data_IF_494951226307
#
_entry.id   IF_494951226307
#
_cell.length_a   1.000
_cell.length_b   1.000
_cell.length_c   1.000
_cell.angle_alpha   90.00
_cell.angle_beta   90.00
_cell.angle_gamma   90.00
#
_symmetry.space_group_name_H-M   'P 1'
#
loop_
_entity.id
_entity.type
_entity.pdbx_description
1 polymer ?
#
# COMPACT_ATOMS: atom_id res chain seq x y z
N UNK A 1 1.19 -9.93 13.34
CA UNK A 1 2.76 -10.18 13.59
C UNK A 1 3.41 -9.31 12.41
N UNK A 2 2.93 -9.62 11.16
CA UNK A 2 3.40 -8.65 9.78
C UNK A 2 3.72 -7.29 10.62
N UNK A 3 2.81 -6.20 10.63
CA UNK A 3 2.45 -5.15 11.38
C UNK A 3 3.50 -4.47 12.33
N UNK A 4 4.17 -5.14 13.01
CA UNK A 4 4.87 -5.17 13.67
C UNK A 4 6.28 -4.99 13.33
N UNK A 5 6.80 -5.79 12.21
CA UNK A 5 7.86 -6.35 11.58
C UNK A 5 7.70 -4.68 10.94
N UNK A 6 7.24 -4.29 9.76
CA UNK A 6 6.77 -3.29 9.21
C UNK A 6 7.32 -2.03 9.79
N UNK A 7 6.67 -1.30 11.20
CA UNK A 7 6.72 -0.87 11.78
C UNK A 7 8.39 -0.67 12.21
N UNK A 8 9.01 -1.61 12.67
CA UNK A 8 10.22 -1.66 13.24
C UNK A 8 11.36 -1.63 12.18
N UNK A 9 10.94 -2.01 10.46
CA UNK A 9 11.65 -1.52 9.18
C UNK A 9 11.45 -0.12 8.73
N UNK A 10 10.87 1.17 9.51
CA UNK A 10 10.62 1.86 9.10
C UNK A 10 10.18 2.33 8.43
N UNK A 11 8.37 1.45 8.20
CA UNK A 11 7.79 1.60 7.29
C UNK A 11 6.91 2.54 7.51
N UNK A 12 6.65 3.55 6.82
CA UNK A 12 5.13 4.99 7.25
C UNK A 12 3.71 3.74 7.19
N UNK A 13 2.94 4.10 8.48
CA UNK A 13 1.99 3.12 7.85
C UNK A 13 0.58 3.40 8.30
N UNK A 14 -0.28 3.02 7.72
CA UNK A 14 -1.47 3.97 7.43
C UNK A 14 -2.74 2.92 7.73
N UNK A 15 -3.78 3.50 8.28
CA UNK A 15 -5.42 2.17 7.75
C UNK A 15 -6.44 3.40 7.61
N UNK A 16 -7.25 2.42 7.32
CA UNK A 16 -8.85 2.80 6.90
C UNK A 16 -9.52 1.80 7.53
N UNK A 17 -10.81 2.69 7.57
CA UNK A 17 -12.47 1.93 7.50
C UNK A 17 -13.16 1.93 6.05
N UNK A 18 -12.48 1.25 4.78
CA UNK A 18 -13.66 1.02 3.61
C UNK A 18 -14.94 0.69 3.76
N UNK A 19 -16.03 1.71 3.33
CA UNK A 19 -17.58 1.29 3.69
C UNK A 19 -17.98 1.62 2.04
N UNK A 20 -18.76 0.94 1.74
CA UNK A 20 -19.82 1.08 0.15
C UNK A 20 -20.99 0.81 0.67
N UNK A 21 -21.54 1.88 0.23
CA UNK A 21 -23.21 1.66 -0.18
C UNK A 21 -23.53 0.76 -0.94
N UNK A 22 -24.93 0.45 -0.80
CA UNK A 22 -25.62 -0.24 -1.81
C UNK A 22 -25.14 -0.17 -3.45
N UNK A 23 -25.09 1.05 -4.04
CA UNK A 23 -24.60 1.16 -5.23
C UNK A 23 -23.18 1.25 -5.53
N UNK A 24 -22.29 0.65 -4.49
CA UNK A 24 -20.92 0.72 -4.38
C UNK A 24 -20.03 1.74 -4.64
N UNK A 25 -20.57 3.55 -4.34
CA UNK A 25 -20.22 4.15 -3.73
C UNK A 25 -19.71 4.38 -2.39
N UNK A 26 -18.63 5.63 -2.38
CA UNK A 26 -17.87 5.10 -0.61
C UNK A 26 -19.31 6.52 0.63
N UNK A 27 -19.19 5.53 1.11
CA UNK A 27 -20.04 6.03 2.40
C UNK A 27 -19.25 7.25 3.46
N UNK A 28 -20.31 7.76 3.51
CA UNK A 28 -19.47 8.89 4.34
C UNK A 28 -20.49 9.01 5.75
N UNK A 29 -19.69 9.04 7.21
CA UNK A 29 -19.83 8.73 8.12
C UNK A 29 -19.07 8.16 9.51
N UNK A 30 -19.78 7.67 10.72
CA UNK A 30 -18.72 6.97 11.44
C UNK A 30 -19.79 5.66 12.33
N UNK A 31 -18.55 4.64 12.19
CA UNK A 31 -19.30 3.87 13.48
C UNK A 31 -19.11 3.92 14.36
N UNK A 32 -20.08 2.88 15.31
CA UNK A 32 -20.86 3.07 16.65
C UNK A 32 -19.67 3.13 17.82
N UNK A 33 -18.18 3.10 17.04
CA UNK A 33 -16.87 2.62 17.64
C UNK A 33 -16.40 4.23 17.76
N UNK A 34 -16.92 5.31 17.17
CA UNK A 34 -15.60 6.79 16.79
C UNK A 34 -15.05 6.48 15.33
N UNK A 35 -14.65 5.39 15.03
CA UNK A 35 -14.24 5.49 13.46
C UNK A 35 -14.66 6.15 12.26
N UNK A 36 -14.22 6.99 11.86
CA UNK A 36 -14.79 7.78 10.64
C UNK A 36 -14.47 6.42 9.29
N UNK A 37 -15.80 6.10 8.41
CA UNK A 37 -15.08 5.51 7.13
C UNK A 37 -14.75 6.42 5.94
N UNK A 38 -14.10 6.19 5.26
CA UNK A 38 -13.44 6.08 4.08
C UNK A 38 -12.62 7.46 4.49
N UNK A 39 -11.84 7.31 6.00
CA UNK A 39 -11.01 8.38 6.40
C UNK A 39 -9.49 7.97 6.64
N UNK A 40 -8.73 8.42 6.34
CA UNK A 40 -7.14 7.64 6.40
C UNK A 40 -6.84 7.85 8.37
N UNK A 41 -6.27 7.28 8.74
CA UNK A 41 -5.90 7.12 10.30
C UNK A 41 -4.14 7.22 9.87
N UNK A 42 -3.32 7.71 10.52
CA UNK A 42 -1.91 7.02 10.42
C UNK A 42 -1.58 5.71 11.91
N UNK A 43 -0.46 5.07 11.82
CA UNK A 43 -0.60 4.55 12.80
C UNK A 43 1.11 4.37 13.26
N UNK A 44 1.16 5.32 14.47
CA UNK A 44 2.42 5.78 15.02
C UNK A 44 3.05 4.89 15.91
N UNK A 45 2.57 3.77 16.49
CA UNK A 45 3.00 3.16 17.22
C UNK A 45 3.18 1.69 17.98
N UNK A 46 3.35 0.44 17.21
CA UNK A 46 3.06 -0.70 18.36
C UNK A 46 3.56 -0.80 18.99
N UNK A 47 3.02 -1.54 20.27
CA UNK A 47 3.36 -2.08 21.87
C UNK A 47 3.13 -3.42 21.88
N UNK A 48 3.79 -3.74 22.61
CA UNK A 48 3.34 -5.24 23.46
C UNK A 48 4.07 -4.94 25.58
N UNK A 49 3.02 -4.55 25.82
CA UNK A 49 3.23 -4.13 27.24
C UNK A 49 2.35 -4.59 27.97
N UNK A 50 2.62 -5.68 29.47
CA UNK A 50 1.81 -5.90 30.16
C UNK A 50 0.90 -7.34 29.93
N UNK A 51 1.16 -7.58 29.03
CA UNK A 51 0.36 -9.06 28.06
C UNK A 51 -0.37 -8.48 27.18
N UNK A 52 -0.75 -7.10 27.20
CA UNK A 52 -1.46 -6.32 25.76
C UNK A 52 -0.42 -6.42 24.58
N UNK A 53 -1.52 -6.41 23.64
CA UNK A 53 -0.87 -5.63 21.92
C UNK A 53 -1.66 -4.70 21.74
N UNK A 54 -0.89 -3.23 21.88
CA UNK A 54 -1.59 -2.27 21.85
C UNK A 54 -1.23 -1.53 19.90
N UNK A 55 -1.95 -0.71 19.76
CA UNK A 55 -1.65 0.19 18.70
C UNK A 55 -1.87 1.01 19.08
N UNK A 56 -1.14 2.48 18.32
CA UNK A 56 -1.44 3.75 18.35
C UNK A 56 -1.75 4.59 17.08
N UNK A 57 -3.29 4.90 17.09
CA UNK A 57 -3.89 5.72 15.81
C UNK A 57 -4.00 7.04 16.05
N UNK A 58 -3.42 7.64 14.93
CA UNK A 58 -3.55 9.20 14.85
C UNK A 58 -4.71 9.77 13.39
N UNK A 59 -5.65 10.42 14.54
CA UNK A 59 -6.83 11.11 13.25
C UNK A 59 -6.12 12.30 12.64
N UNK A 60 -5.59 12.73 11.27
CA UNK A 60 -5.13 13.47 10.97
C UNK A 60 -5.30 15.10 11.30
N UNK A 61 -7.34 14.82 11.21
CA UNK A 61 -8.06 16.18 11.40
C UNK A 61 -7.62 16.57 13.23
N UNK A 62 -7.20 16.11 13.82
CA UNK A 62 -6.70 16.24 15.49
C UNK A 62 -7.85 16.11 16.22
N UNK A 63 -8.78 15.81 15.97
CA UNK A 63 -10.35 15.33 16.70
C UNK A 63 -11.05 14.32 16.41
N UNK A 64 -12.29 13.64 16.65
CA UNK A 64 -12.87 12.44 16.69
C UNK A 64 -11.69 11.23 17.28
N UNK A 65 -12.27 10.51 18.24
CA UNK A 65 -12.10 9.69 18.67
C UNK A 65 -12.55 8.26 19.14
N UNK A 66 -11.68 7.71 19.30
CA UNK A 66 -12.27 6.19 19.58
C UNK A 66 -12.97 6.06 20.51
N UNK A 67 -13.73 5.35 20.69
CA UNK A 67 -14.54 5.19 22.06
C UNK A 67 -15.14 4.20 22.55
N UNK A 68 -13.77 3.25 22.36
CA UNK A 68 -13.64 2.05 23.12
C UNK A 68 -12.38 1.69 23.87
N UNK A 69 -12.53 0.30 24.45
CA UNK A 69 -11.06 -0.05 25.32
C UNK A 69 -9.55 1.08 25.17
N UNK A 70 -9.25 1.58 26.14
CA UNK A 70 -7.89 2.58 25.94
C UNK A 70 -8.47 3.52 25.10
N UNK A 71 -9.60 4.37 25.02
CA UNK A 71 -9.96 5.71 24.55
C UNK A 71 -9.27 6.39 25.74
N UNK A 72 -9.27 7.79 25.25
CA UNK A 72 -9.10 8.61 27.01
C UNK A 72 -10.25 8.49 27.42
N UNK A 73 -9.57 8.63 29.15
CA UNK A 73 -10.56 8.47 30.03
C UNK A 73 -11.62 6.94 30.27
N UNK A 74 -11.05 5.83 29.71
CA UNK A 74 -11.57 4.77 29.73
C UNK A 74 -11.30 3.88 31.33
N UNK A 75 -12.35 3.39 31.59
CA UNK A 75 -11.80 2.28 33.39
C UNK A 75 -10.36 1.41 32.37
N UNK A 76 -10.89 0.84 31.16
CA UNK A 76 -10.03 -0.38 30.44
C UNK A 76 -8.55 0.24 31.36
N UNK A 77 -7.94 1.92 31.44
CA UNK A 77 -6.34 2.20 31.79
C UNK A 77 -6.24 1.76 33.51
N UNK A 78 -7.20 1.55 34.50
CA UNK A 78 -7.05 1.97 35.62
C UNK A 78 -6.77 0.31 35.86
N UNK A 79 -7.13 -1.04 35.47
CA UNK A 79 -6.86 -2.28 34.93
C UNK A 79 -5.59 -2.12 34.93
N UNK A 80 -5.03 -1.62 34.48
CA UNK A 80 -3.08 -1.89 34.10
C UNK A 80 -2.42 -0.62 34.64
N UNK A 81 -2.04 -0.54 36.15
CA UNK A 81 -1.41 0.26 37.07
C UNK A 81 0.23 0.71 36.05
N UNK A 82 0.25 2.26 35.95
CA UNK A 82 1.47 2.48 35.24
C UNK A 82 1.21 2.36 33.68
N UNK A 83 0.05 1.87 33.63
CA UNK A 83 0.36 1.40 32.16
C UNK A 83 0.68 2.92 30.79
N UNK A 84 -0.20 4.10 31.30
CA UNK A 84 -0.18 5.11 30.49
C UNK A 84 1.47 5.82 30.56
N UNK A 85 1.59 5.63 31.66
CA UNK A 85 3.35 6.20 31.83
C UNK A 85 4.18 5.10 31.18
N UNK A 86 4.17 4.05 30.99
CA UNK A 86 4.71 2.65 29.82
C UNK A 86 4.90 3.14 28.79
N UNK A 87 3.86 3.88 28.33
CA UNK A 87 3.41 4.28 27.16
C UNK A 87 3.75 5.49 26.54
N UNK A 88 3.74 6.26 27.56
CA UNK A 88 3.96 7.84 27.72
C UNK A 88 3.03 8.41 27.07
N UNK A 89 1.90 8.62 27.62
CA UNK A 89 0.03 8.73 27.07
C UNK A 89 -0.13 9.57 27.94
N UNK A 90 -0.78 10.98 27.59
CA UNK A 90 -1.54 11.84 27.83
C UNK A 90 -2.90 11.85 27.13
N UNK A 91 -3.80 12.32 27.96
CA UNK A 91 -5.60 12.12 27.56
C UNK A 91 -5.42 13.45 26.98
N UNK A 92 -5.74 13.59 26.18
CA UNK A 92 -5.91 14.97 25.27
C UNK A 92 -7.10 14.53 23.85
N UNK A 93 -8.12 15.17 23.93
CA UNK A 93 -8.37 15.51 22.68
C UNK A 93 -7.72 16.23 20.93
N UNK A 94 -6.60 15.09 20.87
CA UNK A 94 -5.67 16.04 19.80
C UNK A 94 -6.10 14.37 18.72
N UNK A 95 -6.92 13.82 18.99
CA UNK A 95 -7.47 12.60 17.74
C UNK A 95 -6.01 11.62 17.50
N UNK A 96 -5.45 11.90 18.74
CA UNK A 96 -4.27 10.48 19.18
C UNK A 96 -5.31 9.25 20.04
N UNK A 97 -5.24 8.07 20.09
CA UNK A 97 -5.66 7.03 20.71
C UNK A 97 -4.63 6.05 21.31
N UNK A 98 -4.28 4.77 21.69
CA UNK A 98 -4.29 3.52 21.82
C UNK A 98 -5.60 2.42 22.01
N UNK A 99 -5.34 1.65 21.24
CA UNK A 99 -6.87 0.51 21.15
C UNK A 99 -6.02 -0.49 21.25
N UNK A 100 -6.46 -1.74 21.78
CA UNK A 100 -5.95 -3.25 21.27
C UNK A 100 -5.72 -3.32 20.16
N UNK A 101 -5.12 -4.17 19.99
CA UNK A 101 -4.28 -4.37 18.25
C UNK A 101 -5.90 -5.75 17.93
N UNK A 102 -6.56 -6.37 18.75
CA UNK A 102 -7.71 -7.01 18.61
C UNK A 102 -8.96 -5.88 17.69
N UNK A 103 -9.16 -4.79 18.83
CA UNK A 103 -9.61 -3.78 18.54
C UNK A 103 -9.60 -3.25 17.14
N UNK A 104 -8.46 -2.93 16.66
CA UNK A 104 -7.75 -2.47 15.12
C UNK A 104 -8.42 -3.19 14.38
N UNK A 105 -8.27 -5.04 14.32
CA UNK A 105 -8.88 -5.70 13.12
C UNK A 105 -10.01 -5.66 13.12
N UNK A 106 -11.06 -5.44 14.17
CA UNK A 106 -12.30 -5.38 13.96
C UNK A 106 -12.70 -4.05 13.68
N UNK A 107 -12.06 -2.90 13.34
CA UNK A 107 -12.77 -1.89 13.05
C UNK A 107 -12.06 -1.11 11.90
N UNK A 108 -10.68 -1.37 11.62
CA UNK A 108 -10.16 -1.25 10.16
C UNK A 108 -9.85 -2.60 9.42
N UNK A 109 -10.37 -2.44 7.84
CA UNK A 109 -9.70 -3.36 6.96
C UNK A 109 -9.00 -3.05 5.94
N UNK A 110 -8.67 -1.92 5.67
CA UNK A 110 -7.39 -1.46 4.99
C UNK A 110 -5.93 -1.12 5.81
N UNK A 111 -4.90 -1.53 5.72
CA UNK A 111 -3.74 -0.67 5.77
C UNK A 111 -2.79 -0.74 4.34
N UNK A 112 -2.10 0.53 4.59
CA UNK A 112 -1.17 1.21 3.81
C UNK A 112 0.05 1.21 4.51
N UNK A 113 1.13 0.24 3.37
CA UNK A 113 2.40 0.10 3.75
C UNK A 113 3.15 0.95 3.06
N UNK A 114 3.89 2.33 3.46
CA UNK A 114 5.08 3.00 2.95
C UNK A 114 6.22 3.02 3.15
N UNK A 115 7.68 1.77 1.97
CA UNK A 115 8.92 1.48 2.65
C UNK A 115 9.39 3.10 2.36
N UNK A 116 10.04 3.45 3.15
CA UNK A 116 11.31 5.12 3.26
C UNK A 116 12.57 4.33 2.80
N UNK A 117 12.98 4.53 1.84
CA UNK A 117 14.24 4.44 1.39
C UNK A 117 15.22 4.82 2.16
N UNK A 118 16.07 4.12 2.86
CA UNK A 118 17.09 5.46 3.84
C UNK A 118 18.07 5.78 2.74
N UNK A 119 18.85 6.79 3.23
CA UNK A 119 20.00 7.46 2.13
C UNK A 119 21.04 6.88 1.81
N UNK A 120 21.43 5.06 2.23
CA UNK A 120 21.91 4.14 1.62
C UNK A 120 21.56 3.80 0.13
N UNK A 121 20.10 3.69 -0.25
CA UNK A 121 19.80 3.23 -1.55
C UNK A 121 19.70 4.08 -2.69
N UNK A 122 20.11 4.24 -3.70
CA UNK A 122 20.50 4.66 -4.76
C UNK A 122 19.26 4.54 -5.62
N UNK A 123 18.80 5.60 -5.73
CA UNK A 123 17.09 5.65 -6.46
C UNK A 123 17.72 6.41 -8.00
N UNK A 124 16.54 5.49 -9.15
CA UNK A 124 16.77 6.25 -10.65
C UNK A 124 15.47 6.06 -10.72
N UNK A 125 15.34 6.92 -11.59
CA UNK A 125 13.47 7.44 -12.24
C UNK A 125 14.13 7.50 -13.62
N UNK A 126 13.36 6.97 -14.69
CA UNK A 126 13.08 7.11 -15.53
C UNK A 126 11.91 7.80 -16.25
N UNK A 127 11.61 8.48 -16.86
CA UNK A 127 10.21 9.25 -17.91
C UNK A 127 10.22 8.29 -19.16
N UNK A 128 9.15 8.03 -19.50
CA UNK A 128 9.32 7.48 -20.99
C UNK A 128 7.71 7.29 -20.87
N UNK A 129 7.72 7.53 -22.58
CA UNK A 129 6.22 7.37 -23.01
C UNK A 129 6.17 6.18 -23.96
N UNK A 130 3.96 5.66 -24.07
CA UNK A 130 4.37 5.13 -25.24
C UNK A 130 3.63 5.44 -26.48
N UNK A 131 4.98 5.85 -27.55
CA UNK A 131 4.35 6.72 -28.74
C UNK A 131 4.43 5.80 -30.29
N UNK A 132 3.55 5.87 -30.78
CA UNK A 132 3.85 5.34 -32.35
C UNK A 132 4.25 3.75 -32.23
N UNK A 133 5.24 3.23 -32.95
CA UNK A 133 5.90 2.04 -33.55
C UNK A 133 6.72 1.22 -32.00
N UNK A 134 7.03 2.24 -31.22
CA UNK A 134 7.60 1.41 -29.75
C UNK A 134 6.37 1.54 -28.42
N UNK A 135 5.07 1.24 -29.18
CA UNK A 135 4.15 0.48 -28.44
C UNK A 135 3.55 -0.65 -29.12
N UNK A 136 3.97 -2.00 -28.47
CA UNK A 136 3.23 -2.78 -28.40
C UNK A 136 1.72 -2.70 -28.33
N UNK A 137 1.29 -1.97 -27.88
CA UNK A 137 -0.21 -1.72 -27.10
C UNK A 137 -0.21 -2.66 -26.17
N UNK A 138 -2.05 -1.95 -25.58
CA UNK A 138 -2.14 -3.47 -24.84
C UNK A 138 -2.60 -3.75 -25.45
N UNK A 139 -3.05 -5.56 -24.83
CA UNK A 139 -4.25 -6.10 -25.75
C UNK A 139 -5.45 -6.01 -26.19
N UNK A 140 -5.84 -5.53 -27.96
CA UNK A 140 -6.93 -5.40 -28.31
C UNK A 140 -8.20 -5.83 -27.01
N UNK A 141 -9.09 -5.57 -26.30
CA UNK A 141 -10.54 -5.66 -25.72
C UNK A 141 -11.20 -6.09 -27.12
N UNK A 142 -10.90 -7.69 -27.16
CA UNK A 142 -12.23 -8.26 -28.35
C UNK A 142 -13.58 -7.80 -27.14
N UNK A 143 -14.48 -7.38 -28.03
CA UNK A 143 -15.78 -6.71 -27.46
C UNK A 143 -16.48 -7.96 -27.56
N UNK A 144 -15.95 -9.22 -27.71
CA UNK A 144 -16.93 -10.27 -27.78
C UNK A 144 -16.63 -12.00 -27.04
N UNK A 145 -15.71 -11.76 -26.25
CA UNK A 145 -15.48 -12.76 -25.22
C UNK A 145 -15.76 -12.07 -23.99
N UNK A 146 -17.25 -12.53 -23.60
CA UNK A 146 -17.59 -12.66 -22.28
C UNK A 146 -17.23 -13.87 -21.29
N UNK A 147 -16.19 -14.39 -21.63
CA UNK A 147 -15.43 -15.83 -21.37
C UNK A 147 -14.01 -15.02 -20.14
N UNK A 148 -12.84 -14.14 -20.69
CA UNK A 148 -12.08 -13.89 -20.23
C UNK A 148 -12.39 -13.20 -18.43
N UNK A 149 -13.11 -13.16 -18.14
CA UNK A 149 -13.19 -12.87 -16.79
C UNK A 149 -12.92 -14.04 -15.45
N UNK A 150 -12.98 -15.10 -16.08
CA UNK A 150 -12.48 -16.54 -15.07
C UNK A 150 -11.34 -16.92 -14.94
N UNK A 151 -10.12 -16.23 -15.56
CA UNK A 151 -8.95 -16.63 -15.09
C UNK A 151 -8.21 -15.26 -14.42
N UNK A 152 -7.70 -15.55 -13.05
CA UNK A 152 -7.09 -14.89 -12.18
C UNK A 152 -5.67 -14.87 -12.75
N UNK A 153 -5.20 -15.77 -13.38
CA UNK A 153 -3.54 -15.81 -14.54
C UNK A 153 -3.22 -14.62 -15.67
N UNK A 154 -2.10 -14.20 -15.44
CA UNK A 154 -1.56 -13.52 -16.02
C UNK A 154 -1.26 -13.93 -17.03
N UNK A 155 -1.73 -13.50 -18.24
CA UNK A 155 -1.71 -14.48 -19.57
C UNK A 155 -0.38 -13.72 -20.21
N UNK A 156 0.68 -14.68 -20.99
CA UNK A 156 1.49 -13.98 -21.49
C UNK A 156 0.95 -13.08 -22.92
N UNK A 157 1.90 -12.18 -22.98
CA UNK A 157 1.39 -11.12 -23.76
C UNK A 157 2.00 -12.14 -25.30
N UNK A 158 0.77 -13.05 -26.44
CA UNK A 158 0.77 -13.74 -27.43
C UNK A 158 1.32 -12.26 -28.73
N UNK A 159 1.52 -10.90 -28.34
CA UNK A 159 1.31 -10.00 -29.88
C UNK A 159 2.63 -10.23 -29.91
N UNK A 160 2.82 -10.41 -31.46
CA UNK A 160 4.18 -10.54 -31.79
C UNK A 160 4.99 -9.36 -31.79
N UNK A 161 4.48 -7.84 -31.31
CA UNK A 161 5.31 -6.64 -31.18
C UNK A 161 5.32 -6.29 -29.46
N UNK A 162 5.42 -7.30 -28.85
CA UNK A 162 5.59 -7.02 -27.87
C UNK A 162 7.56 -6.32 -27.09
N UNK A 163 7.85 -6.92 -28.26
CA UNK A 163 9.23 -6.52 -28.24
C UNK A 163 9.55 -5.07 -28.63
N UNK A 164 8.27 -4.18 -29.16
CA UNK A 164 8.75 -2.45 -29.28
C UNK A 164 8.51 -2.20 -28.16
N UNK A 165 8.08 -2.58 -27.23
CA UNK A 165 8.29 -1.63 -25.74
C UNK A 165 9.47 -1.42 -25.16
N UNK A 166 9.40 -0.59 -24.61
CA UNK A 166 10.11 0.05 -23.78
C UNK A 166 11.28 -0.69 -23.01
N UNK A 167 12.24 -0.61 -23.34
CA UNK A 167 13.76 -1.94 -23.11
C UNK A 167 14.32 -0.52 -21.84
N UNK A 168 14.54 -1.36 -21.14
CA UNK A 168 15.58 -0.77 -19.89
C UNK A 168 16.90 -1.96 -19.75
N UNK A 169 17.92 -1.75 -18.98
CA UNK A 169 19.09 -2.43 -18.90
C UNK A 169 19.29 -2.15 -17.51
N UNK A 170 19.60 -2.84 -16.43
CA UNK A 170 20.02 -2.74 -14.81
C UNK A 170 21.23 -3.54 -15.04
N UNK A 171 22.73 -3.49 -14.70
CA UNK A 171 23.84 -3.79 -14.71
C UNK A 171 24.14 -3.96 -13.58
N UNK A 172 24.24 -4.58 -12.10
CA UNK A 172 24.54 -4.69 -10.55
C UNK A 172 26.14 -5.75 -11.41
N UNK A 173 26.96 -4.79 -9.95
CA UNK A 173 28.54 -5.17 -10.21
C UNK A 173 28.83 -6.25 -8.83
N UNK A 174 27.95 -6.10 -7.69
CA UNK A 174 27.67 -7.08 -6.69
C UNK A 174 26.24 -7.65 -6.13
N UNK A 175 25.78 -8.15 -5.42
CA UNK A 175 24.59 -8.43 -4.72
C UNK A 175 24.02 -7.40 -4.49
N UNK A 176 22.81 -7.05 -5.05
CA UNK A 176 22.35 -6.24 -4.67
C UNK A 176 20.52 -6.03 -4.59
N UNK A 177 19.97 -6.26 -3.58
CA UNK A 177 18.22 -5.86 -3.43
C UNK A 177 18.00 -5.02 -4.25
N UNK A 178 17.07 -4.91 -4.92
CA UNK A 178 16.78 -4.22 -6.52
C UNK A 178 14.98 -4.05 -5.77
N UNK A 179 14.53 -3.17 -6.11
CA UNK A 179 13.03 -2.68 -5.59
C UNK A 179 12.96 -2.28 -7.13
N UNK A 180 11.68 -2.67 -8.17
CA UNK A 180 11.37 -1.97 -9.43
C UNK A 180 9.71 -1.56 -9.18
N UNK A 181 9.49 -0.19 -9.82
CA UNK A 181 8.18 0.23 -9.64
C UNK A 181 8.00 0.44 -11.24
N UNK A 182 6.95 0.31 -11.45
CA UNK A 182 6.27 0.86 -12.90
C UNK A 182 4.96 1.72 -12.49
N UNK A 183 5.30 2.83 -12.56
CA UNK A 183 4.25 4.03 -12.41
C UNK A 183 3.81 4.62 -13.40
N UNK A 184 2.31 5.12 -13.61
CA UNK A 184 1.56 5.64 -14.70
C UNK A 184 1.40 6.90 -13.98
N UNK A 185 1.64 8.04 -14.57
CA UNK A 185 0.60 9.46 -14.55
C UNK A 185 -0.25 9.60 -13.95
N UNK A 186 -0.68 9.67 -12.64
CA UNK A 186 -1.85 10.37 -12.00
C UNK A 186 -3.18 10.75 -12.42
N UNK A 187 -4.11 10.07 -12.66
CA UNK A 187 -5.33 10.28 -13.85
C UNK A 187 -5.80 11.61 -13.19
N UNK A 188 -5.95 12.17 -11.93
CA UNK A 188 -5.90 13.71 -11.59
C UNK A 188 -5.70 14.09 -12.34
N UNK A 189 -4.06 14.50 -12.74
CA UNK A 189 -3.09 15.52 -13.21
C UNK A 189 -3.79 14.83 -14.99
N UNK A 190 -3.23 13.96 -15.57
CA UNK A 190 -3.13 13.34 -16.51
C UNK A 190 -4.84 13.41 -17.51
N UNK A 191 -6.10 13.59 -16.74
CA UNK A 191 -7.54 13.41 -16.79
C UNK A 191 -7.32 12.31 -17.30
N UNK A 192 -6.37 11.12 -17.80
CA UNK A 192 -7.08 9.53 -18.62
C UNK A 192 -6.96 8.41 -17.52
N UNK A 193 -7.69 7.99 -17.35
CA UNK A 193 -7.67 6.70 -16.73
C UNK A 193 -6.60 5.57 -16.87
N UNK A 194 -6.41 5.07 -15.69
CA UNK A 194 -5.12 3.89 -15.44
C UNK A 194 -5.99 2.85 -16.55
N UNK A 195 -4.58 2.61 -17.20
CA UNK A 195 -4.34 0.94 -18.13
C UNK A 195 -3.97 0.09 -17.21
N UNK A 196 -4.24 -1.22 -17.53
CA UNK A 196 -3.73 -2.39 -16.69
C UNK A 196 -1.91 -2.33 -17.16
N UNK A 197 -0.96 -2.31 -16.71
CA UNK A 197 0.49 -2.36 -16.59
C UNK A 197 1.05 -3.37 -16.25
N UNK A 198 2.35 -3.96 -16.95
CA UNK A 198 2.94 -4.63 -16.43
C UNK A 198 4.58 -4.51 -16.95
N UNK A 199 5.27 -5.80 -16.13
CA UNK A 199 6.82 -5.32 -16.83
C UNK A 199 7.38 -7.08 -16.34
N UNK A 200 8.35 -6.88 -17.66
CA UNK A 200 9.11 -8.39 -17.33
C UNK A 200 9.94 -7.93 -17.11
N UNK A 201 11.20 -8.98 -15.81
CA UNK A 201 12.55 -8.94 -15.60
C UNK A 201 13.41 -10.06 -15.93
N UNK A 202 14.17 -9.82 -16.78
CA UNK A 202 14.61 -10.97 -17.87
C UNK A 202 15.99 -10.75 -17.66
N UNK A 203 16.88 -12.18 -16.54
CA UNK A 203 18.52 -11.79 -16.85
C UNK A 203 19.50 -12.20 -18.20
N UNK A 204 19.72 -11.37 -18.43
CA UNK A 204 20.93 -11.61 -20.13
C UNK A 204 22.22 -12.17 -19.65
N UNK A 205 22.81 -12.83 -20.60
CA UNK A 205 23.67 -13.46 -20.15
C UNK A 205 25.18 -12.56 -21.02
N UNK A 206 24.71 -11.78 -21.65
CA UNK A 206 25.99 -10.69 -22.55
C UNK A 206 24.84 -9.45 -23.20
N UNK A 207 25.88 -8.32 -22.59
CA UNK A 207 25.62 -6.98 -23.04
C UNK A 207 24.61 -6.85 -24.68
N UNK A 208 25.70 -8.05 -25.61
CA UNK A 208 24.66 -7.61 -26.95
C UNK A 208 23.48 -8.31 -27.07
N UNK A 209 23.27 -9.42 -26.16
CA UNK A 209 21.67 -9.73 -26.48
C UNK A 209 20.67 -9.27 -26.34
N UNK A 210 19.64 -9.34 -27.42
CA UNK A 210 18.36 -8.79 -27.46
C UNK A 210 17.68 -9.59 -26.75
N UNK A 211 16.40 -8.71 -26.25
CA UNK A 211 15.62 -9.62 -25.06
C UNK A 211 14.38 -10.82 -26.18
N UNK A 212 14.38 -10.64 -27.36
CA UNK A 212 14.03 -11.80 -28.31
C UNK A 212 14.83 -12.27 -28.50
N UNK A 213 16.05 -12.46 -28.13
CA UNK A 213 17.01 -13.56 -28.81
C UNK A 213 17.23 -14.61 -27.53
N UNK A 214 16.17 -14.05 -26.75
CA UNK A 214 16.67 -14.99 -25.10
C UNK A 214 15.74 -15.94 -24.98
N UNK A 215 14.39 -16.66 -26.12
CA UNK A 215 14.13 -18.13 -25.90
C UNK A 215 14.08 -18.19 -27.74
N UNK A 216 15.42 -18.61 -28.11
CA UNK A 216 15.87 -19.48 -28.82
C UNK A 216 16.36 -20.87 -28.24
#
# INVERSE_FOLDING_TARGET
KDLKKYHQQGFLLGCANTVKDENGNPEEGMGNSGILFNHAYGIQQIREVDGLQLIRIRNPWGQGEWAGKFADEEEAWDDYKGLKEKLNYVFKNDGNWWMRYEDFCANFNKVYLCKIFPAQWQQFSINSEWNGNTAGGPYPIDSNTEEENKNEQVQNDTNDRWFNNPQFRISVTKKTNLIISLMQEDEKISKRPYIPVNFLVVRVKSKRDRLWEINQ
#
